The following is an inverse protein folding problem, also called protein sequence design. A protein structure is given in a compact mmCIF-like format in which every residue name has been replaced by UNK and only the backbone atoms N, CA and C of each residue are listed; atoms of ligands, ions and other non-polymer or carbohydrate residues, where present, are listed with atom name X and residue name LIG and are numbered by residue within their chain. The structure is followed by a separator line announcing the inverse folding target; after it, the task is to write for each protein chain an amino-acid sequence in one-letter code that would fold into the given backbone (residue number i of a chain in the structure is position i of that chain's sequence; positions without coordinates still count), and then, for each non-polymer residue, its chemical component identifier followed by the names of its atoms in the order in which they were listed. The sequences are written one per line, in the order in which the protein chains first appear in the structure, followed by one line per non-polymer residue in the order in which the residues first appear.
data_IF_977039858550
#
_entry.id   IF_977039858550
#
_cell.length_a   1.000
_cell.length_b   1.000
_cell.length_c   1.000
_cell.angle_alpha   90.00
_cell.angle_beta   90.00
_cell.angle_gamma   90.00
#
_symmetry.space_group_name_H-M   'P 1'
#
loop_
_entity.id
_entity.type
_entity.pdbx_description
1 polymer ?
#
# COMPACT_ATOMS: atom_id res chain seq x y z
N UNK A 1 17.32 0.70 15.94
CA UNK A 1 16.84 1.84 16.01
C UNK A 1 16.48 2.94 15.41
N UNK A 2 17.39 3.02 14.21
CA UNK A 2 16.58 3.81 13.32
C UNK A 2 15.21 3.36 12.13
N UNK A 3 14.62 2.21 12.53
CA UNK A 3 13.37 2.03 11.36
C UNK A 3 12.30 2.90 12.80
N UNK A 4 12.78 3.18 13.93
CA UNK A 4 11.60 4.02 15.27
C UNK A 4 12.17 5.10 15.15
N UNK A 5 13.27 5.47 14.96
CA UNK A 5 13.95 7.06 15.58
C UNK A 5 13.31 7.95 13.80
N UNK A 6 14.15 7.59 12.57
CA UNK A 6 14.28 8.45 11.18
C UNK A 6 13.01 8.34 11.15
N UNK A 7 12.50 9.65 10.04
CA UNK A 7 11.56 10.07 9.23
C UNK A 7 12.60 8.99 7.76
N UNK A 8 10.91 8.69 7.13
CA UNK A 8 11.09 8.43 6.19
C UNK A 8 11.20 9.43 5.03
N UNK A 9 12.54 8.77 3.93
CA UNK A 9 12.52 9.69 2.83
C UNK A 9 12.41 8.86 1.40
N UNK A 10 11.26 9.57 0.95
CA UNK A 10 11.28 8.73 -0.56
C UNK A 10 11.86 9.68 -1.57
N UNK A 11 12.11 8.45 -2.25
CA UNK A 11 12.82 9.02 -3.61
C UNK A 11 11.36 9.71 -4.58
N UNK A 12 12.08 10.85 -5.26
CA UNK A 12 11.46 11.89 -6.36
C UNK A 12 11.05 11.01 -7.94
N UNK A 13 11.43 9.57 -7.79
CA UNK A 13 10.89 8.63 -8.50
C UNK A 13 9.44 8.12 -8.31
N UNK A 14 9.56 8.11 -7.26
CA UNK A 14 8.43 7.44 -6.68
C UNK A 14 6.89 8.28 -6.58
N UNK A 15 6.17 7.82 -7.52
CA UNK A 15 4.46 8.27 -8.06
C UNK A 15 3.47 8.55 -6.80
N UNK A 16 3.01 9.19 -7.09
CA UNK A 16 2.13 10.31 -6.02
C UNK A 16 1.68 9.45 -4.93
N UNK A 17 0.62 8.15 -5.86
CA UNK A 17 -0.40 7.51 -4.97
C UNK A 17 0.62 5.96 -3.93
N UNK A 18 2.11 5.90 -4.61
CA UNK A 18 3.18 5.01 -3.99
C UNK A 18 3.50 5.62 -3.13
N UNK A 19 3.74 6.79 -2.65
CA UNK A 19 4.10 7.74 -1.80
C UNK A 19 2.95 8.08 -0.71
N UNK A 20 2.05 8.35 -1.34
CA UNK A 20 0.36 7.74 -0.47
C UNK A 20 0.24 7.06 0.85
N UNK A 21 0.46 5.66 -0.21
CA UNK A 21 0.40 4.39 0.03
C UNK A 21 1.32 4.01 1.29
N UNK A 22 2.69 4.15 1.04
CA UNK A 22 3.57 3.87 1.72
C UNK A 22 3.90 5.01 3.27
N UNK A 23 3.58 6.40 3.19
CA UNK A 23 3.31 7.08 3.90
C UNK A 23 2.01 6.81 5.02
N UNK A 24 1.09 5.97 4.50
CA UNK A 24 -0.16 5.26 5.40
C UNK A 24 0.76 3.89 6.35
N UNK A 25 1.16 2.94 5.23
CA UNK A 25 1.60 1.56 6.08
C UNK A 25 2.83 2.32 6.84
N UNK A 26 3.57 3.14 6.40
CA UNK A 26 4.95 3.46 7.84
C UNK A 26 4.56 3.79 8.49
N UNK A 27 3.53 4.46 9.38
CA UNK A 27 3.08 5.18 10.25
C UNK A 27 3.63 4.22 11.55
N UNK A 28 4.83 5.26 12.18
CA UNK A 28 5.67 4.63 13.61
C UNK A 28 4.41 3.82 14.21
N UNK A 29 3.12 5.25 15.23
CA UNK A 29 1.91 4.43 15.59
C UNK A 29 1.29 3.76 14.85
N UNK A 30 1.08 2.10 15.51
CA UNK A 30 0.43 0.77 14.90
C UNK A 30 -1.36 1.77 14.41
N UNK A 31 -1.70 2.47 15.83
CA UNK A 31 -3.36 2.74 15.73
C UNK A 31 -3.44 3.95 14.87
N UNK A 32 -2.60 4.68 13.87
CA UNK A 32 -2.77 5.28 12.84
C UNK A 32 -1.71 5.05 11.67
N UNK A 33 -1.74 3.80 11.35
CA UNK A 33 -1.24 3.03 10.36
C UNK A 33 -2.34 3.03 9.57
N UNK A 34 -2.18 2.73 8.17
CA UNK A 34 -3.40 2.41 7.29
C UNK A 34 -3.10 0.45 6.98
N UNK A 35 -4.48 0.38 7.40
CA UNK A 35 -5.20 -1.00 8.01
C UNK A 35 -4.63 -1.44 9.66
N UNK A 36 -4.59 -0.36 10.18
CA UNK A 36 -4.51 -0.56 11.68
C UNK A 36 -5.97 0.06 12.35
N UNK A 37 -6.96 0.20 11.43
CA UNK A 37 -8.44 0.55 11.90
C UNK A 37 -9.24 -0.84 12.02
N UNK A 38 -10.45 -0.74 12.45
CA UNK A 38 -11.77 -1.77 12.40
C UNK A 38 -11.77 -2.41 10.75
N UNK A 39 -11.58 -1.68 9.36
CA UNK A 39 -11.55 -2.09 8.26
C UNK A 39 -10.78 -2.88 7.96
N UNK A 40 -9.55 -2.86 8.42
CA UNK A 40 -7.83 -3.66 8.39
C UNK A 40 -7.74 -3.20 7.09
N UNK A 41 -7.45 -4.90 6.29
CA UNK A 41 -6.85 -4.78 4.79
C UNK A 41 -7.85 -4.24 4.23
N UNK A 42 -9.52 -3.84 4.58
CA UNK A 42 -10.34 -3.13 3.01
C UNK A 42 -9.84 -1.99 3.15
N UNK A 43 -9.04 -1.04 3.85
CA UNK A 43 -8.72 0.27 4.04
C UNK A 43 -7.12 0.16 3.05
N UNK A 44 -6.88 -1.10 3.31
CA UNK A 44 -5.50 -0.95 2.22
C UNK A 44 -5.92 -0.96 0.81
N UNK A 45 -7.08 -1.90 0.48
CA UNK A 45 -7.35 -2.15 -0.82
C UNK A 45 -8.21 -1.22 -1.80
N UNK A 46 -8.60 -0.48 -0.84
CA UNK A 46 -9.50 0.87 -1.38
C UNK A 46 -8.72 2.15 -1.43
N UNK A 47 -7.18 1.73 -1.72
CA UNK A 47 -6.46 3.17 -1.26
C UNK A 47 -6.45 3.07 -3.06
N UNK A 48 -5.64 4.42 -3.88
CA UNK A 48 -6.08 4.96 -5.36
C UNK A 48 -4.77 4.06 -5.55
N UNK A 49 -3.44 3.50 -5.18
CA UNK A 49 -2.50 2.91 -5.39
C UNK A 49 -3.19 1.64 -6.03
N UNK A 50 -4.49 1.23 -5.45
CA UNK A 50 -4.78 0.26 -6.33
C UNK A 50 -6.11 -0.05 -6.73
N UNK A 51 -6.59 1.23 -7.55
CA UNK A 51 -7.55 1.80 -7.60
C UNK A 51 -8.11 0.64 -9.31
N UNK A 52 -6.89 0.17 -10.07
CA UNK A 52 -7.27 -0.57 -10.98
C UNK A 52 -7.35 -2.08 -10.95
N UNK A 53 -7.36 -2.26 -9.37
CA UNK A 53 -6.97 -3.81 -9.31
C UNK A 53 -8.79 -4.21 -8.87
N UNK A 54 -9.19 -5.30 -9.76
CA UNK A 54 -9.97 -6.58 -9.26
C UNK A 54 -9.84 -7.66 -8.03
N UNK A 55 -10.14 -7.06 -7.02
CA UNK A 55 -9.83 -8.31 -5.54
C UNK A 55 -10.40 -9.31 -6.26
N UNK A 56 -11.71 -9.53 -6.48
CA UNK A 56 -12.04 -10.90 -7.10
C UNK A 56 -10.99 -12.06 -7.86
N UNK A 57 -10.65 -11.18 -8.70
CA UNK A 57 -10.10 -11.78 -9.78
C UNK A 57 -8.53 -12.00 -9.25
N UNK A 58 -7.89 -11.32 -8.64
CA UNK A 58 -6.78 -11.67 -7.94
C UNK A 58 -6.94 -13.07 -6.72
N UNK A 59 -8.18 -13.16 -5.80
CA UNK A 59 -8.25 -14.28 -5.26
C UNK A 59 -8.44 -15.43 -5.95
N UNK A 60 -9.08 -15.19 -7.21
CA UNK A 60 -9.30 -16.39 -7.99
C UNK A 60 -8.64 -16.72 -8.83
N UNK A 61 -7.19 -15.99 -9.17
CA UNK A 61 -5.74 -15.82 -9.78
C UNK A 61 -6.28 -16.05 -10.87
N UNK A 62 -7.15 -15.44 -11.31
CA UNK A 62 -7.67 -14.72 -13.35
C UNK A 62 -6.25 -13.72 -13.78
N UNK A 63 -5.51 -13.12 -12.69
CA UNK A 63 -4.83 -11.69 -12.74
C UNK A 63 -3.77 -12.57 -13.39
N UNK A 64 -3.37 -12.98 -15.30
CA UNK A 64 -2.26 -13.40 -15.68
C UNK A 64 -1.16 -12.23 -15.21
N UNK A 65 -0.30 -13.26 -15.52
CA UNK A 65 1.12 -12.43 -15.83
C UNK A 65 1.38 -12.28 -16.27
N UNK A 66 1.90 -11.14 -17.46
CA UNK A 66 2.31 -11.08 -19.14
C UNK A 66 3.61 -11.15 -19.46
N UNK A 67 4.55 -11.93 -18.37
CA UNK A 67 6.07 -12.53 -18.69
C UNK A 67 6.73 -12.54 -20.10
N UNK A 68 5.73 -11.79 -21.28
CA UNK A 68 5.87 -11.62 -22.56
C UNK A 68 5.59 -10.14 -23.32
N UNK A 69 4.91 -9.44 -22.61
CA UNK A 69 4.76 -7.89 -22.97
C UNK A 69 6.17 -7.24 -22.22
#
# INVERSE_FOLDING_TARGET
ELILMEDIRFPRTLGPEARSLLSGLLKKDPMQRLGGGPDDAKEIMQHRFFAGINWQDVYEKKVGFDWFL
#
